data_IF_111222078083
#
_entry.id   IF_111222078083
#
_cell.length_a   1.000
_cell.length_b   1.000
_cell.length_c   1.000
_cell.angle_alpha   90.00
_cell.angle_beta   90.00
_cell.angle_gamma   90.00
#
_symmetry.space_group_name_H-M   'P 1'
#
loop_
_entity.id
_entity.type
_entity.pdbx_description
1 polymer ?
#
# COMPACT_ATOMS: atom_id res chain seq x y z
N UNK A 1 25.16 57.16 -59.83
CA UNK A 1 25.93 56.41 -59.08
C UNK A 1 24.97 55.50 -58.01
N UNK A 2 24.44 54.14 -59.08
CA UNK A 2 23.26 53.30 -58.44
C UNK A 2 24.57 51.81 -58.10
N UNK A 3 24.29 51.77 -56.83
CA UNK A 3 24.85 50.31 -56.50
C UNK A 3 25.57 50.30 -54.80
N UNK A 4 24.74 50.53 -53.88
CA UNK A 4 25.52 50.31 -52.46
C UNK A 4 23.87 49.69 -51.83
N UNK A 5 24.15 48.57 -50.90
CA UNK A 5 23.25 47.67 -50.02
C UNK A 5 22.44 46.65 -50.32
N UNK A 6 22.91 45.39 -51.04
CA UNK A 6 22.22 44.57 -51.03
C UNK A 6 23.12 43.17 -50.86
N UNK A 7 23.74 42.95 -49.17
CA UNK A 7 24.69 41.98 -49.18
C UNK A 7 24.75 41.42 -47.67
N UNK A 8 23.57 42.25 -46.63
CA UNK A 8 23.58 41.55 -45.59
C UNK A 8 22.57 40.75 -45.04
N UNK A 9 21.66 40.83 -46.00
CA UNK A 9 20.24 39.93 -45.30
C UNK A 9 20.26 38.57 -45.45
N UNK A 10 21.13 37.86 -46.53
CA UNK A 10 21.26 36.85 -47.15
C UNK A 10 21.95 35.23 -45.89
N UNK A 11 22.90 36.17 -45.47
CA UNK A 11 23.24 35.13 -44.22
C UNK A 11 22.56 34.48 -42.87
N UNK A 12 21.85 35.71 -42.45
CA UNK A 12 21.14 35.45 -41.45
C UNK A 12 19.78 34.79 -41.75
N UNK A 13 19.41 35.36 -42.99
CA UNK A 13 18.12 34.39 -43.28
C UNK A 13 18.59 32.95 -43.64
N UNK A 14 19.56 32.39 -44.33
CA UNK A 14 20.13 31.66 -44.12
C UNK A 14 20.33 30.45 -42.86
N UNK A 15 20.84 30.74 -42.13
CA UNK A 15 20.77 30.74 -40.58
C UNK A 15 20.00 30.79 -40.14
N UNK A 16 18.78 31.23 -39.78
CA UNK A 16 17.36 30.72 -39.37
C UNK A 16 16.89 30.23 -39.81
N UNK A 17 16.97 30.19 -41.48
CA UNK A 17 16.05 28.22 -41.40
C UNK A 17 17.17 27.26 -41.40
N UNK A 18 18.25 27.54 -41.51
CA UNK A 18 19.03 26.06 -40.92
C UNK A 18 18.64 25.68 -39.63
N UNK A 19 18.75 26.99 -38.88
CA UNK A 19 18.41 26.71 -37.52
C UNK A 19 16.49 25.96 -37.03
N UNK A 20 15.50 26.86 -38.13
CA UNK A 20 14.27 25.92 -38.49
C UNK A 20 14.23 24.49 -38.69
N UNK A 21 15.25 24.05 -39.61
CA UNK A 21 15.51 22.91 -39.89
C UNK A 21 15.74 22.07 -38.99
N UNK A 22 16.98 22.73 -38.21
CA UNK A 22 17.02 21.74 -37.22
C UNK A 22 15.79 21.35 -36.04
N UNK A 23 15.57 22.79 -35.59
CA UNK A 23 14.20 22.69 -34.94
C UNK A 23 12.86 21.79 -35.31
N UNK A 24 12.83 21.70 -36.46
CA UNK A 24 11.65 20.79 -36.99
C UNK A 24 12.01 18.97 -36.58
N UNK A 25 13.23 19.48 -36.88
CA UNK A 25 13.80 17.48 -36.75
C UNK A 25 14.02 17.29 -35.08
N UNK A 26 14.03 17.97 -34.87
CA UNK A 26 14.27 18.15 -32.88
C UNK A 26 12.91 17.78 -32.67
N UNK A 27 12.22 18.78 -32.85
CA UNK A 27 10.54 18.28 -32.41
C UNK A 27 10.01 16.87 -33.26
N UNK A 28 10.53 16.62 -34.02
CA UNK A 28 10.09 15.21 -35.14
C UNK A 28 10.47 14.17 -33.66
N UNK A 29 12.04 14.15 -33.71
CA UNK A 29 12.31 12.91 -33.09
C UNK A 29 12.13 13.19 -31.65
N UNK A 30 11.46 14.53 -30.70
CA UNK A 30 10.54 14.31 -29.65
C UNK A 30 9.26 13.66 -29.64
N UNK A 31 8.96 14.16 -30.96
CA UNK A 31 7.36 13.04 -31.35
C UNK A 31 7.60 11.76 -31.29
N UNK A 32 8.64 11.20 -31.54
CA UNK A 32 8.90 10.16 -32.01
C UNK A 32 8.93 9.18 -30.67
N UNK A 33 9.92 9.65 -29.45
CA UNK A 33 10.08 9.35 -28.61
C UNK A 33 9.18 9.44 -27.64
N UNK A 34 8.37 10.64 -27.81
CA UNK A 34 7.30 10.29 -26.81
C UNK A 34 5.70 10.06 -27.45
N UNK A 35 5.55 9.15 -28.57
CA UNK A 35 5.12 8.06 -29.03
C UNK A 35 5.65 6.52 -29.04
N UNK A 36 6.54 6.39 -28.79
CA UNK A 36 7.53 5.27 -28.15
C UNK A 36 7.49 4.94 -26.73
N UNK A 37 7.21 5.82 -25.97
CA UNK A 37 7.05 6.04 -24.59
C UNK A 37 5.73 5.90 -23.91
N UNK A 38 4.98 6.44 -25.01
CA UNK A 38 3.44 5.97 -24.52
C UNK A 38 2.86 4.75 -25.10
N UNK A 39 3.39 3.41 -25.42
CA UNK A 39 3.39 2.78 -26.14
C UNK A 39 4.37 1.59 -25.29
N UNK A 40 5.26 2.23 -24.63
CA UNK A 40 5.60 1.58 -23.47
C UNK A 40 5.30 1.65 -22.35
N UNK A 41 4.35 2.66 -21.92
CA UNK A 41 3.73 3.02 -20.58
C UNK A 41 2.24 1.98 -20.81
N UNK A 42 1.82 1.83 -22.10
CA UNK A 42 0.52 1.35 -22.58
C UNK A 42 0.96 -0.70 -22.47
N UNK A 43 2.39 -0.81 -22.65
CA UNK A 43 2.88 -2.23 -22.67
C UNK A 43 2.99 -2.60 -20.72
N UNK A 44 3.18 -1.69 -19.95
CA UNK A 44 3.69 -1.94 -18.63
C UNK A 44 2.55 -1.87 -17.77
N UNK A 45 1.35 -0.90 -18.54
CA UNK A 45 0.26 -0.99 -17.59
C UNK A 45 -0.36 -2.56 -17.69
N UNK A 46 -0.50 -3.15 -19.67
CA UNK A 46 -0.90 -4.32 -19.42
C UNK A 46 -0.38 -5.29 -18.87
N UNK A 47 1.15 -5.49 -18.94
CA UNK A 47 1.97 -6.87 -18.04
C UNK A 47 1.70 -6.57 -16.39
N UNK A 48 1.40 -4.65 -16.00
CA UNK A 48 0.44 -4.80 -14.76
C UNK A 48 -0.52 -5.49 -14.02
N UNK A 49 -1.69 -5.43 -15.14
CA UNK A 49 -3.05 -6.14 -15.24
C UNK A 49 -3.08 -7.95 -15.38
N UNK A 50 -2.23 -8.30 -15.86
CA UNK A 50 -1.51 -9.34 -16.38
C UNK A 50 -1.39 -10.27 -15.18
N UNK A 51 -0.43 -9.83 -14.49
CA UNK A 51 0.17 -9.69 -12.81
C UNK A 51 -0.99 -10.01 -11.62
N UNK A 52 -1.59 -8.72 -11.66
CA UNK A 52 -2.12 -8.58 -10.69
C UNK A 52 -3.61 -9.69 -11.25
N UNK A 53 -4.00 -9.98 -12.06
CA UNK A 53 -4.46 -11.15 -12.04
C UNK A 53 -4.26 -12.88 -11.75
N UNK A 54 -3.16 -12.77 -12.33
CA UNK A 54 -1.82 -13.86 -11.91
C UNK A 54 -2.18 -13.94 -10.20
N UNK A 55 -1.77 -12.88 -9.53
CA UNK A 55 -1.85 -12.91 -8.03
C UNK A 55 -3.23 -12.85 -7.23
N UNK A 56 -3.85 -12.38 -8.21
CA UNK A 56 -5.58 -12.71 -7.14
C UNK A 56 -5.78 -14.55 -7.62
N UNK A 57 -5.57 -14.61 -8.65
CA UNK A 57 -5.44 -16.43 -8.96
C UNK A 57 -5.11 -17.39 -8.28
N UNK A 58 -4.04 -16.67 -8.11
CA UNK A 58 -2.60 -17.57 -6.25
C UNK A 58 -3.42 -17.28 -5.18
N UNK A 59 -3.81 -16.49 -4.55
CA UNK A 59 -4.48 -15.71 -3.82
C UNK A 59 -5.76 -16.82 -3.56
N UNK A 60 -6.65 -16.94 -4.78
CA UNK A 60 -7.24 -17.72 -4.63
C UNK A 60 -7.67 -19.27 -4.54
N UNK A 61 -6.31 -19.80 -5.07
CA UNK A 61 -5.90 -21.01 -4.91
C UNK A 61 -5.66 -21.86 -3.25
N UNK A 62 -5.43 -20.47 -2.51
CA UNK A 62 -4.82 -20.92 -1.93
C UNK A 62 -5.80 -20.55 -0.83
N UNK A 63 -6.56 -19.72 -0.09
CA UNK A 63 -7.94 -20.17 0.06
C UNK A 63 -8.84 -21.03 -0.30
N UNK A 64 -9.03 -21.51 -1.53
CA UNK A 64 -9.42 -23.00 -1.55
C UNK A 64 -8.59 -23.98 -1.08
N UNK A 65 -7.74 -23.61 -0.72
CA UNK A 65 -6.93 -24.99 -0.10
C UNK A 65 -6.61 -25.20 0.78
N UNK A 66 -6.97 -24.19 1.70
CA UNK A 66 -6.92 -23.70 3.31
C UNK A 66 -8.35 -24.05 3.62
N UNK A 67 -8.91 -23.92 3.37
CA UNK A 67 -10.36 -24.63 2.82
C UNK A 67 -10.61 -26.35 2.73
N UNK A 68 -9.78 -26.85 1.89
CA UNK A 68 -10.03 -28.01 1.86
C UNK A 68 -9.20 -28.80 2.89
N UNK A 69 -8.00 -27.90 3.35
CA UNK A 69 -7.78 -28.55 5.03
C UNK A 69 -8.10 -28.47 5.42
N UNK A 70 -9.26 -27.30 6.22
CA UNK A 70 -10.23 -27.37 6.95
C UNK A 70 -11.48 -28.33 7.16
N UNK A 71 -12.21 -28.59 5.91
CA UNK A 71 -12.84 -29.46 5.76
C UNK A 71 -12.40 -30.51 5.95
N UNK A 72 -10.80 -31.03 5.60
CA UNK A 72 -10.52 -32.36 5.63
C UNK A 72 -10.32 -32.86 7.32
N UNK A 73 -9.73 -31.80 8.03
CA UNK A 73 -9.82 -31.48 9.41
C UNK A 73 -11.20 -32.23 9.88
N UNK A 74 -12.33 -31.52 9.94
CA UNK A 74 -13.57 -31.31 10.39
C UNK A 74 -14.25 -32.88 9.93
N UNK A 75 -14.08 -33.23 9.00
CA UNK A 75 -14.63 -34.49 8.42
C UNK A 75 -13.92 -35.78 9.33
N UNK A 76 -12.36 -35.32 9.54
CA UNK A 76 -11.78 -36.44 10.54
C UNK A 76 -12.36 -36.35 12.09
N UNK A 77 -12.80 -35.13 12.53
CA UNK A 77 -13.40 -35.08 13.56
C UNK A 77 -14.53 -35.67 14.12
N UNK A 78 -15.47 -35.87 12.89
CA UNK A 78 -17.14 -36.19 13.03
C UNK A 78 -16.94 -38.41 12.92
N UNK A 79 -15.85 -38.56 12.36
CA UNK A 79 -15.04 -39.90 12.43
C UNK A 79 -14.17 -40.25 13.89
N UNK A 80 -14.39 -39.60 14.21
CA UNK A 80 -13.42 -38.97 15.49
C UNK A 80 -11.83 -39.78 15.32
N UNK A 81 -11.26 -39.24 14.46
CA UNK A 81 -10.27 -38.98 13.98
C UNK A 81 -9.08 -37.95 15.61
N UNK A 82 -8.11 -38.13 15.36
CA UNK A 82 -7.39 -37.73 16.44
C UNK A 82 -6.84 -35.94 16.62
N UNK A 83 -7.33 -35.26 17.86
CA UNK A 83 -7.00 -34.05 18.01
C UNK A 83 -5.77 -33.48 17.10
N UNK A 84 -4.85 -34.08 16.92
CA UNK A 84 -3.64 -33.94 16.44
C UNK A 84 -3.54 -32.85 15.74
N UNK A 85 -4.30 -33.01 14.50
CA UNK A 85 -4.84 -31.56 13.36
C UNK A 85 -5.75 -30.88 13.74
N UNK A 86 -6.03 -30.74 14.76
CA UNK A 86 -6.90 -29.20 15.35
C UNK A 86 -5.97 -27.88 15.34
N UNK A 87 -5.10 -27.91 15.93
CA UNK A 87 -4.65 -26.59 15.89
C UNK A 87 -4.12 -26.19 14.51
N UNK A 88 -4.29 -27.15 13.04
CA UNK A 88 -4.30 -26.60 11.72
C UNK A 88 -5.71 -25.90 11.50
N UNK A 89 -6.46 -25.71 12.09
CA UNK A 89 -8.17 -24.96 12.30
C UNK A 89 -7.33 -23.24 12.28
N UNK A 90 -6.51 -23.17 13.12
CA UNK A 90 -6.55 -21.51 13.67
C UNK A 90 -5.10 -20.91 12.78
N UNK A 91 -5.14 -21.93 11.74
CA UNK A 91 -4.65 -20.74 10.69
C UNK A 91 -4.64 -19.17 10.45
N UNK A 92 -3.75 -18.44 10.15
CA UNK A 92 -3.67 -16.96 10.58
C UNK A 92 -4.32 -16.98 8.77
N UNK A 93 -5.18 -16.65 8.39
CA UNK A 93 -5.12 -16.16 7.53
C UNK A 93 -4.38 -14.64 7.04
N UNK A 94 -3.16 -14.96 5.81
CA UNK A 94 -2.19 -13.81 5.46
C UNK A 94 -2.48 -12.66 5.53
N UNK A 95 -2.30 -11.81 6.63
CA UNK A 95 -2.51 -10.33 6.52
C UNK A 95 -1.19 -9.85 5.85
N UNK A 96 -1.27 -8.66 5.20
CA UNK A 96 -0.45 -8.08 4.43
C UNK A 96 0.90 -7.97 5.33
N UNK A 97 1.01 -7.94 6.33
CA UNK A 97 1.84 -6.98 7.27
C UNK A 97 2.59 -8.26 8.61
N UNK A 98 2.22 -9.36 8.09
CA UNK A 98 2.99 -10.30 9.33
C UNK A 98 3.89 -11.64 9.09
N UNK A 99 4.87 -11.20 8.90
CA UNK A 99 5.69 -12.05 7.98
C UNK A 99 6.49 -13.18 8.77
N UNK A 100 6.63 -12.67 10.32
CA UNK A 100 7.43 -13.38 11.19
C UNK A 100 6.77 -14.37 12.17
N UNK A 101 5.43 -14.61 11.81
CA UNK A 101 4.80 -16.27 12.26
C UNK A 101 3.93 -17.23 11.38
N UNK A 102 4.58 -16.89 10.03
CA UNK A 102 3.72 -17.83 8.96
C UNK A 102 3.96 -19.37 8.70
N UNK A 103 3.04 -20.23 8.90
CA UNK A 103 3.41 -21.50 8.91
C UNK A 103 3.91 -22.01 7.44
N UNK A 104 4.77 -23.06 7.23
CA UNK A 104 5.30 -23.21 5.77
C UNK A 104 4.56 -23.42 5.12
N UNK A 105 3.23 -23.60 4.89
CA UNK A 105 2.42 -23.91 3.97
C UNK A 105 1.82 -22.12 3.37
N UNK A 106 2.18 -21.40 3.92
CA UNK A 106 1.66 -19.99 3.55
C UNK A 106 2.89 -19.03 2.97
N UNK A 107 4.09 -19.46 3.43
CA UNK A 107 5.53 -18.85 3.00
C UNK A 107 5.27 -18.93 1.51
N UNK A 108 4.70 -20.04 0.92
CA UNK A 108 4.89 -20.47 -0.43
C UNK A 108 4.20 -19.29 -1.07
N UNK A 109 2.58 -18.55 -1.16
CA UNK A 109 1.87 -17.75 -1.19
C UNK A 109 3.01 -16.44 -0.94
N UNK A 110 2.87 -15.89 0.05
CA UNK A 110 3.91 -14.82 0.31
C UNK A 110 4.97 -14.63 -0.24
N UNK A 111 5.80 -15.92 -0.35
CA UNK A 111 6.77 -15.06 -1.27
C UNK A 111 6.40 -15.35 -2.69
N UNK A 112 5.44 -16.14 -3.81
CA UNK A 112 5.10 -15.92 -4.73
C UNK A 112 4.70 -14.62 -5.09
N UNK A 113 3.91 -14.00 -3.94
CA UNK A 113 3.05 -12.69 -4.35
C UNK A 113 4.32 -11.65 -4.15
N UNK A 114 5.76 -11.67 -3.15
CA UNK A 114 6.44 -10.89 -3.23
C UNK A 114 7.68 -11.09 -3.94
N UNK A 115 8.11 -12.37 -4.72
CA UNK A 115 9.14 -12.23 -5.37
C UNK A 115 9.11 -11.15 -6.44
N UNK A 116 7.77 -10.80 -7.15
CA UNK A 116 7.72 -9.62 -8.12
C UNK A 116 8.08 -8.22 -7.56
N UNK A 117 8.31 -8.18 -6.35
CA UNK A 117 8.60 -6.87 -5.79
C UNK A 117 10.26 -6.43 -5.24
N UNK A 118 10.85 -7.90 -5.36
CA UNK A 118 12.52 -7.81 -5.09
C UNK A 118 13.12 -8.19 -5.82
N UNK A 119 14.36 -7.17 -6.52
CA UNK A 119 14.88 -7.08 -7.41
C UNK A 119 16.01 -8.43 -7.15
N UNK A 120 16.61 -9.71 -8.52
CA UNK A 120 17.38 -10.07 -8.78
C UNK A 120 18.01 -10.55 -7.54
N UNK A 121 17.35 -11.76 -6.84
CA UNK A 121 17.68 -12.85 -6.11
C UNK A 121 18.82 -13.70 -6.92
N UNK A 122 19.23 -14.70 -6.73
CA UNK A 122 19.59 -15.82 -7.75
C UNK A 122 17.68 -16.72 -7.54
N UNK A 123 17.58 -16.62 -8.96
CA UNK A 123 16.02 -17.22 -9.53
C UNK A 123 16.19 -18.81 -8.59
N UNK A 124 17.21 -19.01 -8.60
CA UNK A 124 17.49 -20.37 -8.50
C UNK A 124 17.13 -20.83 -7.00
N UNK A 125 17.02 -19.67 -6.29
CA UNK A 125 17.29 -20.08 -4.69
C UNK A 125 15.76 -19.96 -4.44
N UNK A 126 14.98 -19.38 -5.17
CA UNK A 126 13.42 -19.17 -5.14
C UNK A 126 12.67 -20.16 -5.80
N UNK A 127 12.87 -20.70 -6.60
CA UNK A 127 12.48 -22.14 -7.38
C UNK A 127 12.36 -23.18 -6.16
N UNK A 128 14.02 -23.50 -5.72
CA UNK A 128 13.83 -24.50 -4.81
C UNK A 128 13.09 -24.18 -3.23
N UNK A 129 13.17 -23.17 -3.10
CA UNK A 129 12.27 -23.02 -1.87
C UNK A 129 10.68 -23.19 -2.24
N UNK A 130 10.58 -22.93 -3.04
CA UNK A 130 9.23 -22.74 -3.54
C UNK A 130 8.66 -24.18 -3.79
N UNK A 131 9.41 -24.75 -4.39
CA UNK A 131 8.98 -26.38 -4.65
C UNK A 131 9.38 -27.14 -2.99
N UNK A 132 10.22 -26.61 -2.42
CA UNK A 132 10.13 -27.40 -0.86
C UNK A 132 8.89 -27.10 -0.02
N UNK A 133 8.28 -25.89 -0.20
CA UNK A 133 7.48 -25.53 0.80
C UNK A 133 5.94 -26.30 -0.04
N UNK A 134 6.13 -26.11 -1.56
CA UNK A 134 5.11 -26.84 -2.48
C UNK A 134 4.78 -28.43 -1.50
N UNK A 135 6.29 -29.26 -1.56
CA UNK A 135 6.63 -29.98 -1.64
C UNK A 135 5.50 -30.40 0.22
N UNK A 136 6.35 -29.95 0.89
CA UNK A 136 5.95 -29.75 2.52
C UNK A 136 4.38 -30.05 2.32
N UNK A 137 3.87 -28.57 2.05
CA UNK A 137 2.11 -28.57 1.62
C UNK A 137 1.84 -29.76 1.23
N UNK A 138 1.78 -30.35 -0.19
CA UNK A 138 1.46 -31.84 -0.09
C UNK A 138 1.24 -32.65 0.19
N UNK A 139 2.62 -32.86 1.00
CA UNK A 139 3.23 -34.02 1.82
C UNK A 139 2.11 -33.98 3.30
N UNK A 140 2.05 -32.55 3.97
CA UNK A 140 0.95 -32.40 4.83
C UNK A 140 -0.41 -32.56 4.61
N UNK A 141 -0.97 -32.45 3.74
CA UNK A 141 -2.34 -32.76 2.45
C UNK A 141 -2.61 -34.16 2.82
N UNK A 142 -1.29 -35.04 2.47
CA UNK A 142 -1.73 -35.96 2.63
C UNK A 142 -1.48 -36.99 3.31
N UNK A 143 -0.79 -36.80 4.49
CA UNK A 143 -1.08 -36.91 5.82
C UNK A 143 -2.16 -37.17 6.58
N UNK A 144 -2.45 -36.00 6.78
CA UNK A 144 -4.17 -35.25 6.77
C UNK A 144 -5.04 -36.93 6.43
N UNK A 145 -5.03 -36.53 4.83
CA UNK A 145 -6.15 -37.54 4.28
C UNK A 145 -5.68 -39.16 4.61
N UNK A 146 -4.54 -39.59 4.45
CA UNK A 146 -4.38 -40.48 5.32
C UNK A 146 -5.06 -40.85 6.44
N UNK A 147 -5.09 -39.83 7.69
CA UNK A 147 -5.31 -39.78 9.04
C UNK A 147 -6.97 -39.99 8.60
N UNK A 148 -7.34 -39.29 7.84
CA UNK A 148 -8.90 -39.21 7.74
C UNK A 148 -9.23 -40.85 7.00
N UNK A 149 -8.72 -41.43 6.33
CA UNK A 149 -8.62 -43.22 5.53
C UNK A 149 -8.75 -43.53 7.15
N UNK A 150 -7.77 -43.71 7.50
CA UNK A 150 -7.84 -44.98 8.85
C UNK A 150 -8.98 -44.50 9.85
N UNK A 151 -9.24 -43.61 10.32
CA UNK A 151 -10.61 -43.02 11.00
C UNK A 151 -11.78 -43.62 10.45
N UNK A 152 -12.03 -43.58 8.61
CA UNK A 152 -13.32 -44.08 8.15
C UNK A 152 -12.85 -45.59 8.58
N UNK A 153 -11.81 -46.21 8.33
CA UNK A 153 -11.66 -47.50 8.15
C UNK A 153 -12.07 -48.25 9.74
N UNK A 154 -11.76 -47.38 10.75
CA UNK A 154 -11.60 -47.63 11.84
C UNK A 154 -13.49 -47.49 12.51
N UNK A 155 -14.08 -46.51 12.03
CA UNK A 155 -15.45 -46.49 12.26
C UNK A 155 -16.23 -47.42 11.64
N UNK A 156 -15.99 -47.69 10.24
CA UNK A 156 -16.48 -48.91 9.06
C UNK A 156 -16.09 -50.22 10.28
N UNK A 157 -15.05 -50.48 10.46
CA UNK A 157 -15.08 -51.87 11.89
C UNK A 157 -15.79 -51.79 13.06
N UNK A 158 -16.07 -50.69 13.49
CA UNK A 158 -16.64 -50.20 14.57
C UNK A 158 -18.22 -50.77 14.49
N UNK A 159 -18.92 -50.10 13.07
CA UNK A 159 -20.02 -50.23 12.75
C UNK A 159 -20.43 -51.60 12.38
N UNK A 160 -19.28 -52.17 11.54
CA UNK A 160 -19.64 -53.78 11.28
C UNK A 160 -19.64 -54.82 12.61
N UNK A 161 -18.97 -54.30 13.57
CA UNK A 161 -18.86 -55.23 14.98
C UNK A 161 -20.00 -54.81 15.64
N UNK A 162 -20.65 -53.94 15.75
CA UNK A 162 -22.48 -53.59 16.15
C UNK A 162 -23.38 -54.02 15.29
N UNK A 163 -23.56 -53.79 14.18
CA UNK A 163 -24.27 -55.07 13.14
C UNK A 163 -24.05 -56.25 13.10
N UNK A 164 -23.26 -56.73 13.75
CA UNK A 164 -22.96 -58.41 13.82
C UNK A 164 -23.37 -58.97 15.35
N UNK A 165 -22.90 -57.85 16.13
CA UNK A 165 -23.46 -57.86 17.87
C UNK A 165 -25.51 -57.86 17.87
N UNK A 166 -25.95 -57.10 17.18
CA UNK A 166 -27.23 -56.94 17.22
C UNK A 166 -28.08 -57.69 16.51
N UNK A 167 -27.70 -58.43 15.34
CA UNK A 167 -28.06 -59.88 14.65
C UNK A 167 -28.62 -60.93 14.89
N UNK A 168 -27.56 -60.87 16.51
CA UNK A 168 -28.17 -61.87 17.15
C UNK A 168 -26.88 -63.51 16.93
N UNK A 169 -25.74 -63.08 16.24
CA UNK A 169 -24.81 -63.64 15.62
C UNK A 169 -24.01 -63.50 16.84
N UNK A 170 -23.99 -63.19 18.25
CA UNK A 170 -23.30 -62.98 19.34
C UNK A 170 -23.83 -63.18 20.74
N UNK A 171 -23.31 -63.48 21.48
CA UNK A 171 -23.77 -63.20 22.59
C UNK A 171 -24.50 -61.62 23.53
N UNK A 172 -25.37 -62.13 24.34
CA UNK A 172 -25.65 -61.14 24.91
C UNK A 172 -24.52 -59.99 25.69
N UNK A 173 -23.85 -60.52 26.40
CA UNK A 173 -22.50 -59.91 26.65
C UNK A 173 -21.68 -59.13 25.57
N UNK A 174 -21.82 -58.99 24.36
CA UNK A 174 -20.81 -58.71 23.48
C UNK A 174 -21.87 -58.01 23.00
N UNK A 175 -23.58 -57.92 22.78
CA UNK A 175 -24.07 -57.09 22.63
C UNK A 175 -23.87 -55.91 23.52
N UNK A 176 -23.86 -55.54 25.18
CA UNK A 176 -23.60 -54.91 25.69
C UNK A 176 -22.46 -53.97 25.52
N UNK A 177 -21.01 -54.75 25.15
CA UNK A 177 -19.98 -54.33 24.65
C UNK A 177 -20.09 -53.48 23.96
N UNK A 178 -20.64 -53.76 22.53
CA UNK A 178 -20.74 -53.24 21.66
C UNK A 178 -21.69 -52.09 21.34
N UNK A 179 -22.26 -51.87 22.35
CA UNK A 179 -22.98 -50.84 22.38
C UNK A 179 -22.58 -49.89 23.46
N UNK A 180 -21.70 -50.21 24.59
CA UNK A 180 -20.80 -49.69 25.30
C UNK A 180 -19.55 -48.67 24.41
N UNK A 181 -18.99 -49.78 23.50
CA UNK A 181 -18.06 -49.20 22.92
C UNK A 181 -18.45 -48.09 21.74
N UNK A 182 -19.70 -48.28 21.24
CA UNK A 182 -20.21 -47.53 20.09
C UNK A 182 -20.73 -46.30 20.77
N UNK A 183 -21.48 -46.11 22.33
CA UNK A 183 -21.14 -44.69 23.07
C UNK A 183 -20.29 -44.33 23.35
N UNK A 184 -18.97 -44.87 23.74
CA UNK A 184 -17.75 -44.38 23.88
C UNK A 184 -17.13 -43.45 23.13
N UNK A 185 -16.87 -43.92 21.81
CA UNK A 185 -16.83 -43.16 20.18
C UNK A 185 -18.03 -42.00 20.52
N UNK A 186 -18.73 -42.06 20.72
CA UNK A 186 -19.65 -41.28 19.92
C UNK A 186 -19.61 -39.83 21.04
N UNK A 187 -19.42 -40.03 22.10
CA UNK A 187 -18.58 -39.33 23.46
C UNK A 187 -17.25 -38.88 23.27
N UNK A 188 -16.69 -39.51 22.46
CA UNK A 188 -15.24 -39.24 21.62
C UNK A 188 -15.62 -37.87 20.94
N UNK A 189 -16.21 -38.23 19.46
CA UNK A 189 -16.56 -37.31 18.99
C UNK A 189 -17.19 -36.37 19.37
N UNK A 190 -17.97 -35.85 19.91
CA UNK A 190 -18.93 -34.92 20.60
C UNK A 190 -17.91 -34.46 21.25
N UNK A 191 -16.50 -34.91 21.74
CA UNK A 191 -15.66 -33.96 22.47
C UNK A 191 -14.63 -33.37 21.74
N UNK A 192 -14.47 -34.07 20.31
CA UNK A 192 -13.87 -33.26 19.49
C UNK A 192 -14.18 -32.52 18.58
N UNK A 193 -15.72 -32.47 18.33
CA UNK A 193 -16.58 -31.82 17.98
C UNK A 193 -16.38 -30.45 18.37
N UNK A 194 -16.53 -30.35 19.89
CA UNK A 194 -16.71 -29.50 20.57
C UNK A 194 -15.56 -28.32 21.10
N UNK A 195 -13.98 -28.90 20.93
CA UNK A 195 -13.35 -28.59 20.53
C UNK A 195 -12.82 -27.63 19.26
N UNK A 196 -13.11 -28.29 18.27
CA UNK A 196 -12.97 -27.77 16.43
C UNK A 196 -13.94 -26.91 16.81
N UNK A 197 -15.26 -27.03 17.31
CA UNK A 197 -16.04 -25.55 17.59
C UNK A 197 -15.78 -24.17 18.34
N UNK A 198 -14.68 -24.78 19.59
CA UNK A 198 -13.92 -23.68 19.84
C UNK A 198 -12.74 -23.05 19.47
N UNK A 199 -12.63 -23.78 18.86
CA UNK A 199 -11.27 -22.81 17.69
C UNK A 199 -11.78 -22.19 16.85
N UNK A 200 -12.97 -22.43 15.89
CA UNK A 200 -13.73 -21.89 14.64
C UNK A 200 -14.30 -20.87 15.26
N UNK A 201 -15.16 -20.57 16.49
CA UNK A 201 -15.20 -19.61 17.59
C UNK A 201 -14.58 -18.44 17.97
N UNK A 202 -13.58 -18.99 18.72
CA UNK A 202 -12.20 -18.27 18.44
C UNK A 202 -11.56 -17.20 17.16
N UNK A 203 -11.79 -17.80 16.15
CA UNK A 203 -11.67 -17.41 14.77
C UNK A 203 -12.05 -16.04 14.76
N UNK A 204 -13.55 -16.93 14.83
CA UNK A 204 -14.68 -15.74 14.30
C UNK A 204 -14.45 -14.06 14.89
N UNK A 205 -14.39 -14.54 16.69
CA UNK A 205 -14.26 -13.49 17.22
C UNK A 205 -13.13 -12.68 16.78
N UNK A 206 -12.07 -13.24 16.77
CA UNK A 206 -11.22 -12.39 16.50
C UNK A 206 -11.35 -11.65 15.15
N UNK A 207 -11.49 -11.90 14.20
CA UNK A 207 -12.03 -11.79 12.68
C UNK A 207 -13.08 -10.23 13.14
N UNK A 208 -14.34 -10.69 13.90
CA UNK A 208 -14.98 -9.50 14.16
C UNK A 208 -14.19 -8.24 14.80
N UNK A 209 -13.58 -8.80 15.56
CA UNK A 209 -12.20 -7.55 16.10
C UNK A 209 -12.07 -6.93 15.50
N UNK A 210 -10.75 -7.80 14.25
CA UNK A 210 -10.22 -6.83 12.92
C UNK A 210 -11.61 -6.23 12.12
N UNK A 211 -12.15 -6.81 12.41
CA UNK A 211 -13.59 -5.84 11.10
C UNK A 211 -13.38 -4.27 11.76
N UNK A 212 -13.67 -4.83 13.12
CA UNK A 212 -14.10 -3.18 14.09
C UNK A 212 -13.03 -2.53 14.20
N UNK A 213 -11.79 -3.06 13.90
CA UNK A 213 -10.57 -2.12 14.17
C UNK A 213 -10.32 -1.20 12.97
N UNK A 214 -10.44 -2.46 11.60
CA UNK A 214 -10.44 -1.97 10.32
C UNK A 214 -11.47 -0.36 10.54
N UNK A 215 -12.51 -0.75 10.49
CA UNK A 215 -13.97 0.05 10.15
C UNK A 215 -13.48 1.26 10.88
N UNK A 216 -13.11 1.09 11.94
CA UNK A 216 -12.44 2.33 13.29
C UNK A 216 -11.56 3.70 12.41
N UNK A 217 -10.67 2.52 12.03
CA UNK A 217 -9.77 3.20 11.27
C UNK A 217 -9.67 3.90 9.89
N UNK A 218 -10.65 3.56 9.23
CA UNK A 218 -11.46 3.84 7.83
C UNK A 218 -12.23 5.11 7.86
N UNK A 219 -12.66 5.09 9.10
CA UNK A 219 -13.37 6.55 9.77
C UNK A 219 -12.66 7.44 9.69
N UNK A 220 -11.75 6.94 11.01
CA UNK A 220 -10.54 8.18 11.08
C UNK A 220 -9.64 9.18 9.95
N UNK A 221 -9.32 8.21 8.95
CA UNK A 221 -9.00 8.36 7.56
C UNK A 221 -9.70 8.83 6.16
N UNK A 222 -10.93 8.79 6.91
CA UNK A 222 -12.03 9.37 6.24
C UNK A 222 -12.08 10.86 6.86
N UNK A 223 -12.17 10.54 7.99
CA UNK A 223 -12.29 12.34 8.71
C UNK A 223 -10.73 12.61 8.21
N UNK A 224 -9.81 12.82 8.23
CA UNK A 224 -8.25 13.05 7.99
C UNK A 224 -8.51 13.96 6.85
N UNK A 225 -8.99 12.97 6.04
CA UNK A 225 -9.38 13.56 4.31
C UNK A 225 -10.08 14.80 3.73
N UNK A 226 -11.41 14.28 4.97
CA UNK A 226 -12.16 15.67 5.07
C UNK A 226 -11.19 16.89 5.59
N UNK A 227 -10.78 16.78 6.33
CA UNK A 227 -10.14 18.22 7.26
C UNK A 227 -8.96 18.56 6.22
N UNK A 228 -8.05 17.66 5.90
CA UNK A 228 -7.19 18.07 4.51
C UNK A 228 -7.82 18.78 3.16
N UNK A 229 -8.92 17.98 3.18
CA UNK A 229 -9.78 18.80 1.67
C UNK A 229 -9.82 20.38 2.05
N UNK A 230 -10.06 20.46 3.46
CA UNK A 230 -10.65 21.87 4.11
C UNK A 230 -9.77 23.07 3.68
N UNK A 231 -8.35 22.06 4.39
CA UNK A 231 -6.98 22.97 4.65
C UNK A 231 -6.80 23.08 2.96
N UNK A 232 -6.82 22.51 2.38
CA UNK A 232 -6.27 23.14 0.59
C UNK A 232 -7.62 23.65 0.09
N UNK A 233 -8.77 23.75 0.29
CA UNK A 233 -9.27 24.63 -0.07
C UNK A 233 -9.48 26.18 0.33
N UNK A 234 -9.11 26.30 1.92
CA UNK A 234 -8.67 27.81 2.60
C UNK A 234 -7.48 27.89 2.35
N UNK A 235 -6.15 27.32 2.00
CA UNK A 235 -4.95 28.06 0.83
C UNK A 235 -5.38 28.25 -0.31
N UNK A 236 -6.20 27.37 -0.71
CA UNK A 236 -6.22 27.48 -2.59
C UNK A 236 -7.41 29.42 -2.43
N UNK A 237 -8.17 29.54 -1.27
CA UNK A 237 -8.91 30.85 -0.80
C UNK A 237 -7.54 31.61 -1.04
N UNK A 238 -6.72 31.66 0.10
CA UNK A 238 -5.13 32.49 0.88
C UNK A 238 -4.75 32.95 -0.83
N UNK A 239 -4.30 31.78 -1.54
CA UNK A 239 -3.55 31.98 -2.99
C UNK A 239 -4.33 32.86 -3.63
N UNK A 240 -5.33 32.64 -3.59
CA UNK A 240 -6.02 33.51 -5.49
C UNK A 240 -6.75 35.24 -4.32
N UNK A 241 -6.53 34.79 -2.99
CA UNK A 241 -6.54 36.59 -2.68
C UNK A 241 -5.57 36.91 -2.41
N UNK A 242 -4.30 36.74 -2.39
CA UNK A 242 -2.70 37.34 -2.40
C UNK A 242 -2.22 37.48 -3.96
N UNK A 243 -3.32 36.73 -5.10
CA UNK A 243 -3.02 36.98 -6.54
C UNK A 243 -3.93 38.21 -6.96
N UNK A 244 -4.97 38.19 -6.20
CA UNK A 244 -6.25 39.43 -6.37
C UNK A 244 -5.06 40.98 -5.97
N UNK A 245 -4.88 41.09 -4.57
CA UNK A 245 -4.06 41.78 -4.12
C UNK A 245 -2.47 42.06 -5.03
N UNK A 246 -2.25 41.03 -5.48
CA UNK A 246 -0.67 41.62 -6.46
C UNK A 246 -1.10 41.95 -7.92
N UNK A 247 -2.49 41.49 -8.46
CA UNK A 247 -3.17 41.92 -9.60
C UNK A 247 -2.82 43.60 -9.62
N UNK A 248 -3.76 44.37 -7.76
CA UNK A 248 -4.36 45.70 -7.68
C UNK A 248 -3.12 46.14 -7.82
N UNK A 249 -1.53 45.57 -6.83
CA UNK A 249 -0.62 46.49 -6.75
C UNK A 249 0.14 46.46 -7.99
N UNK A 250 0.48 45.76 -9.08
CA UNK A 250 0.95 45.72 -10.18
C UNK A 250 -0.25 47.26 -11.36
N UNK A 251 -1.28 46.94 -10.77
CA UNK A 251 -1.97 48.34 -11.31
C UNK A 251 -1.93 49.51 -10.97
N UNK A 252 -1.72 49.55 -9.45
CA UNK A 252 -1.06 50.72 -9.04
C UNK A 252 0.03 51.87 -9.61
N UNK A 253 0.94 50.22 -9.64
CA UNK A 253 2.36 50.36 -9.74
C UNK A 253 2.48 50.88 -11.69
N UNK A 254 1.48 50.75 -12.83
CA UNK A 254 1.83 51.16 -13.74
C UNK A 254 0.39 51.72 -14.28
N UNK A 255 -0.61 52.44 -12.95
CA UNK A 255 -1.46 53.59 -13.23
C UNK A 255 -0.40 54.94 -12.81
N UNK A 256 -0.03 54.70 -11.41
CA UNK A 256 0.88 55.95 -11.09
C UNK A 256 2.19 55.93 -12.30
N UNK A 257 2.62 55.43 -13.25
CA UNK A 257 3.31 55.76 -14.09
C UNK A 257 3.02 56.63 -15.19
N UNK A 258 1.37 56.51 -15.42
CA UNK A 258 1.28 57.33 -16.11
C UNK A 258 0.36 58.46 -15.36
N UNK A 259 0.36 58.70 -14.50
CA UNK A 259 -0.45 59.73 -13.86
C UNK A 259 0.89 60.89 -13.46
N UNK A 260 1.99 60.31 -13.56
CA UNK A 260 3.31 61.51 -13.59
C UNK A 260 3.65 62.40 -14.93
N UNK A 261 2.76 62.46 -15.72
CA UNK A 261 3.12 63.92 -17.25
C UNK A 261 1.60 64.09 -16.88
N UNK A 262 1.49 65.45 -15.88
CA UNK A 262 0.75 66.42 -16.21
C UNK A 262 1.31 67.21 -15.46
N UNK A 263 2.10 68.46 -15.51
CA UNK A 263 1.70 70.06 -15.71
C UNK A 263 2.10 70.62 -14.22
N UNK A 264 2.99 71.33 -13.97
CA UNK A 264 3.04 72.11 -12.85
C UNK A 264 1.75 73.50 -12.98
N UNK A 265 1.10 73.76 -11.55
CA UNK A 265 0.76 75.00 -11.49
C UNK A 265 0.51 75.39 -9.76
N UNK A 266 0.89 76.22 -8.95
CA UNK A 266 0.39 76.11 -7.44
C UNK A 266 -0.92 76.59 -7.40
N UNK A 267 -1.55 76.53 -6.12
CA UNK A 267 -1.83 77.54 -4.97
C UNK A 267 -2.93 76.75 -4.52
N UNK A 268 -2.22 76.49 -2.89
CA UNK A 268 -3.01 77.19 -1.34
C UNK A 268 -4.33 76.59 -0.78
N UNK A 269 -4.61 75.78 -0.46
CA UNK A 269 -5.58 75.77 0.89
C UNK A 269 -6.44 74.79 1.62
N UNK A 270 -5.79 74.75 2.71
CA UNK A 270 -6.87 74.19 4.41
C UNK A 270 -7.37 72.77 3.84
N UNK A 271 -6.63 71.95 5.61
CA UNK A 271 -7.90 71.93 6.68
C UNK A 271 -7.26 70.15 6.28
N UNK A 272 -6.96 69.58 7.06
CA UNK A 272 -7.53 68.42 8.47
C UNK A 272 -7.15 66.88 8.09
N UNK A 273 -6.73 66.37 9.60
CA UNK A 273 -6.33 65.01 10.00
C UNK A 273 -6.56 63.80 8.80
N UNK A 274 -5.87 62.84 8.70
CA UNK A 274 -4.90 62.10 10.04
C UNK A 274 -4.17 61.25 9.47
N UNK A 275 -3.14 61.20 10.61
CA UNK A 275 -1.56 60.53 10.06
C UNK A 275 -1.66 58.94 9.86
N UNK A 276 -1.01 58.61 8.41
CA UNK A 276 -1.02 57.15 7.84
C UNK A 276 0.30 57.25 8.30
N UNK A 277 0.82 56.26 9.08
CA UNK A 277 1.31 55.46 9.59
C UNK A 277 1.55 54.46 8.75
N UNK A 278 2.60 53.86 7.83
CA UNK A 278 2.96 53.02 7.62
C UNK A 278 3.51 52.94 5.95
N UNK A 279 3.79 54.06 5.82
CA UNK A 279 4.86 54.13 4.62
C UNK A 279 6.12 54.83 4.49
N UNK A 280 7.19 54.71 4.77
CA UNK A 280 8.36 54.82 4.39
C UNK A 280 9.28 53.96 5.22
N UNK A 281 9.57 52.60 5.18
CA UNK A 281 10.83 52.12 5.45
C UNK A 281 12.19 52.37 5.17
N UNK A 282 12.23 53.49 6.01
CA UNK A 282 13.90 53.73 5.72
C UNK A 282 14.73 53.48 5.38
N UNK A 283 15.66 53.40 4.49
CA UNK A 283 17.23 52.84 4.48
C UNK A 283 17.82 52.03 5.07
N UNK A 284 17.61 52.19 6.48
CA UNK A 284 18.03 52.07 7.56
C UNK A 284 17.03 50.75 7.67
N UNK A 285 16.05 51.19 8.41
CA UNK A 285 15.02 49.80 8.92
C UNK A 285 15.23 48.65 7.98
N UNK A 286 15.22 48.88 6.59
CA UNK A 286 15.26 48.19 5.73
C UNK A 286 16.46 46.98 5.99
N UNK A 287 17.57 48.10 6.08
CA UNK A 287 18.73 47.35 5.90
C UNK A 287 19.07 46.62 7.73
N UNK A 288 18.33 46.68 8.36
CA UNK A 288 18.00 46.30 9.99
C UNK A 288 17.57 44.86 9.45
N UNK A 289 16.27 45.01 8.72
CA UNK A 289 15.00 44.09 8.42
C UNK A 289 16.28 43.27 7.28
N UNK A 290 17.30 43.48 6.61
CA UNK A 290 18.08 42.37 6.24
C UNK A 290 18.92 41.76 6.69
N UNK A 291 19.61 42.43 7.83
CA UNK A 291 20.50 41.97 8.35
C UNK A 291 19.89 41.09 9.36
N UNK A 292 17.93 41.26 10.37
CA UNK A 292 17.65 39.96 10.59
C UNK A 292 17.29 38.70 10.16
N UNK A 293 16.66 39.18 8.70
CA UNK A 293 16.71 38.06 7.90
C UNK A 293 17.63 37.29 7.78
N UNK A 294 18.76 37.87 7.20
CA UNK A 294 20.48 37.10 7.25
C UNK A 294 20.48 36.01 8.73
N UNK A 295 20.54 37.05 9.90
CA UNK A 295 20.35 36.03 10.74
C UNK A 295 19.48 35.01 11.43
N UNK A 296 18.13 34.78 10.80
CA UNK A 296 17.20 34.25 10.88
C UNK A 296 17.57 32.62 10.07
N UNK A 297 17.81 33.01 9.09
CA UNK A 297 17.90 32.33 7.88
C UNK A 297 19.51 30.97 8.18
N UNK A 298 20.57 32.50 8.86
CA UNK A 298 21.64 31.35 9.41
C UNK A 298 21.26 30.31 10.60
N UNK A 299 20.11 31.24 11.47
CA UNK A 299 19.54 30.00 12.76
C UNK A 299 19.17 28.92 11.73
N UNK A 300 18.37 29.13 11.12
CA UNK A 300 17.25 28.22 10.39
C UNK A 300 18.32 27.29 9.66
N UNK A 301 19.71 27.48 9.14
CA UNK A 301 20.65 26.31 8.23
C UNK A 301 21.08 25.50 9.42
N UNK A 302 21.36 26.10 10.67
CA UNK A 302 22.25 25.38 12.24
C UNK A 302 21.41 24.46 12.36
N UNK A 303 20.15 25.00 12.57
CA UNK A 303 18.98 23.51 13.22
C UNK A 303 18.65 22.82 12.05
N UNK A 304 18.60 22.94 11.08
CA UNK A 304 18.48 21.81 9.82
C UNK A 304 19.54 20.99 9.78
N UNK A 305 20.68 21.48 10.11
CA UNK A 305 22.07 20.59 9.91
C UNK A 305 22.09 19.97 11.91
N UNK A 306 21.87 20.49 12.33
CA UNK A 306 21.94 19.79 13.73
C UNK A 306 20.74 18.54 13.48
N UNK A 307 19.58 18.42 13.04
CA UNK A 307 18.49 17.46 12.66
C UNK A 307 19.29 16.51 11.57
N UNK A 308 19.56 16.52 10.60
CA UNK A 308 20.79 16.31 9.62
C UNK A 308 21.16 15.06 10.29
N UNK A 309 22.43 15.54 11.62
CA UNK A 309 22.91 14.92 12.27
C UNK A 309 22.48 14.07 13.44
N UNK A 310 21.64 14.17 13.91
CA UNK A 310 20.82 13.63 14.65
C UNK A 310 19.89 11.97 13.69
N UNK A 311 19.09 12.79 12.79
CA UNK A 311 18.94 11.70 11.69
C UNK A 311 19.92 10.68 11.17
N UNK A 312 21.34 11.11 10.91
CA UNK A 312 22.57 10.11 10.66
C UNK A 312 22.78 9.41 11.71
N UNK A 313 22.65 9.82 13.18
CA UNK A 313 22.75 8.89 14.46
C UNK A 313 21.55 8.53 14.40
N UNK A 314 20.65 8.21 14.38
CA UNK A 314 19.40 6.93 14.19
C UNK A 314 19.29 6.37 13.78
N UNK A 315 19.57 6.76 12.31
CA UNK A 315 20.12 5.57 11.13
C UNK A 315 20.87 4.83 11.18
N UNK A 316 22.60 5.07 11.94
CA UNK A 316 23.58 4.16 12.21
C UNK A 316 22.86 3.52 13.46
N UNK A 317 22.08 3.93 14.75
CA UNK A 317 21.20 2.90 15.20
C UNK A 317 20.52 1.88 14.96
N UNK A 318 19.94 2.45 13.84
CA UNK A 318 18.73 1.37 13.38
C UNK A 318 19.35 0.21 12.73
N UNK A 319 20.61 0.50 11.70
CA UNK A 319 21.40 -0.44 11.32
C UNK A 319 22.23 -1.66 12.42
N UNK A 320 22.64 -0.33 13.34
CA UNK A 320 22.64 -1.38 14.53
C UNK A 320 22.27 -2.45 15.27
N UNK A 321 21.28 -2.35 14.72
CA UNK A 321 19.85 -3.02 15.53
C UNK A 321 19.32 -4.09 14.45
N UNK A 322 19.53 -4.06 13.60
CA UNK A 322 19.36 -5.26 12.52
C UNK A 322 20.34 -6.35 12.18
#
# INVERSE_FOLDING_TARGET
>A
DSRLNRGGGGDLQMDATALHYENQKLVQQLEAQKSEMHLLEAKFKELRNEQSSYDNALISLDKMWNQLVDDLILLGVRFGGGLNNLPALDHEELSQESIESCPSEEIFLFMLLKSNNYGKKDDNTLLEFAEEALALRRSATLALMRSLQEAIAAQQARSEYLSLALNGEKSNEDVVVALQNHNDHLKEVIGNVREAISIVNEKHKRYLDEIEAFKSSYSKELQEIKHLSGELEETMAELEESRRKLVILQLQRHGSSLMNMSGPNAVNGAVSADKSSDENMGWGDLKDAVDEAKTLAGNRLLELHETQEDNLILSNQLEDLQ
#
